data_IF_832112197208
#
_entry.id   IF_832112197208
#
_cell.length_a   1.000
_cell.length_b   1.000
_cell.length_c   1.000
_cell.angle_alpha   90.00
_cell.angle_beta   90.00
_cell.angle_gamma   90.00
#
_symmetry.space_group_name_H-M   'P 1'
#
loop_
_entity.id
_entity.type
_entity.pdbx_description
1 polymer ?
#
# COMPACT_ATOMS: atom_id res chain seq x y z
N UNK A 1 -55.10 -7.06 67.25
CA UNK A 1 -53.96 -7.87 68.09
C UNK A 1 -53.14 -7.92 66.93
N UNK A 2 -52.07 -7.19 67.28
CA UNK A 2 -50.73 -7.39 65.94
C UNK A 2 -50.06 -6.35 66.97
N UNK A 3 -48.59 -7.31 68.06
CA UNK A 3 -47.69 -6.37 68.61
C UNK A 3 -46.83 -5.68 68.57
N UNK A 4 -46.52 -4.94 68.92
CA UNK A 4 -45.14 -4.78 70.04
C UNK A 4 -43.63 -4.38 69.24
N UNK A 5 -43.36 -3.80 69.48
CA UNK A 5 -42.26 -3.44 70.00
C UNK A 5 -40.76 -3.11 69.52
N UNK A 6 -39.91 -2.92 69.36
CA UNK A 6 -39.09 -1.99 70.00
C UNK A 6 -37.79 -1.22 69.20
N UNK A 7 -37.82 -0.24 69.48
CA UNK A 7 -36.32 1.08 70.29
C UNK A 7 -35.65 0.76 70.49
N UNK A 8 -34.62 1.72 70.35
CA UNK A 8 -33.32 2.59 70.01
C UNK A 8 -32.23 1.39 69.69
N UNK A 9 -30.99 2.11 68.73
CA UNK A 9 -30.29 2.95 69.80
C UNK A 9 -29.57 3.78 68.17
N UNK A 10 -29.18 5.07 67.96
CA UNK A 10 -29.24 6.11 68.55
C UNK A 10 -27.56 6.60 67.94
N UNK A 11 -26.67 7.70 67.97
CA UNK A 11 -25.64 8.74 67.62
C UNK A 11 -26.44 9.68 66.73
N UNK A 12 -26.11 11.18 67.18
CA UNK A 12 -26.15 12.44 66.68
C UNK A 12 -25.13 12.55 66.13
N UNK A 13 -25.13 13.26 64.88
CA UNK A 13 -23.46 14.00 64.26
C UNK A 13 -24.38 15.61 64.19
N UNK A 14 -23.07 16.43 64.84
CA UNK A 14 -23.45 17.49 64.61
C UNK A 14 -23.87 17.99 62.94
N UNK A 15 -25.05 18.64 62.59
CA UNK A 15 -24.92 19.66 61.53
C UNK A 15 -24.07 20.65 61.09
N UNK A 16 -23.54 20.23 59.95
CA UNK A 16 -22.81 21.01 59.07
C UNK A 16 -24.13 21.57 57.81
N UNK A 17 -23.71 23.07 58.12
CA UNK A 17 -24.79 23.21 57.07
C UNK A 17 -23.84 23.94 55.58
N UNK A 18 -24.30 23.41 54.68
CA UNK A 18 -23.82 23.49 53.13
C UNK A 18 -23.13 25.24 53.24
N UNK A 19 -22.03 25.39 52.94
CA UNK A 19 -21.90 26.70 52.52
C UNK A 19 -21.90 27.19 50.80
N UNK A 20 -22.91 28.31 50.64
CA UNK A 20 -23.11 28.64 48.91
C UNK A 20 -21.80 28.48 48.54
N UNK A 21 -21.80 27.54 47.11
CA UNK A 21 -20.78 28.45 46.11
C UNK A 21 -20.36 29.44 46.13
N UNK A 22 -18.95 29.79 46.04
CA UNK A 22 -18.58 30.61 45.11
C UNK A 22 -18.19 30.87 43.80
N UNK A 23 -19.08 32.14 43.10
CA UNK A 23 -18.69 32.16 41.30
C UNK A 23 -17.60 32.21 41.67
N UNK A 24 -16.94 30.78 40.16
CA UNK A 24 -16.18 30.77 39.63
C UNK A 24 -15.76 32.28 38.24
N UNK A 25 -14.46 32.68 38.93
CA UNK A 25 -14.59 33.94 37.47
C UNK A 25 -14.68 33.36 36.24
N UNK A 26 -15.29 33.89 35.54
CA UNK A 26 -15.72 33.56 34.09
C UNK A 26 -14.88 33.43 33.30
N UNK A 27 -14.43 32.17 32.89
CA UNK A 27 -12.96 32.44 31.78
C UNK A 27 -12.88 33.48 31.04
N UNK A 28 -11.90 34.04 30.49
CA UNK A 28 -11.96 35.76 29.49
C UNK A 28 -12.10 34.87 28.14
N UNK A 29 -13.37 35.25 27.68
CA UNK A 29 -14.05 35.28 26.26
C UNK A 29 -12.79 35.43 25.20
N UNK A 30 -12.59 33.84 24.82
CA UNK A 30 -11.83 33.91 23.39
C UNK A 30 -12.09 35.42 22.56
N UNK A 31 -10.95 35.90 22.20
CA UNK A 31 -11.16 36.93 20.97
C UNK A 31 -12.77 36.71 20.26
N UNK A 32 -13.36 37.57 19.81
CA UNK A 32 -14.56 36.75 18.74
C UNK A 32 -13.64 36.86 17.31
N UNK A 33 -14.10 35.51 17.05
CA UNK A 33 -13.76 35.20 15.76
C UNK A 33 -13.97 35.67 15.05
N UNK A 34 -13.12 36.42 13.45
CA UNK A 34 -13.05 36.88 12.41
C UNK A 34 -13.77 36.36 11.49
N UNK A 35 -14.36 36.85 10.97
CA UNK A 35 -15.43 35.76 9.99
C UNK A 35 -15.84 36.31 8.89
N UNK A 36 -15.52 36.03 7.46
CA UNK A 36 -15.63 36.71 6.42
C UNK A 36 -15.90 35.76 4.99
N UNK A 37 -16.50 36.33 4.26
CA UNK A 37 -16.72 34.73 3.12
C UNK A 37 -16.45 35.72 1.90
N UNK A 38 -16.48 34.96 0.63
CA UNK A 38 -15.93 35.47 -0.79
C UNK A 38 -16.79 34.64 -1.47
N UNK A 39 -17.56 35.40 -2.34
CA UNK A 39 -18.45 34.39 -2.97
C UNK A 39 -18.63 35.47 -4.05
N UNK A 40 -18.57 34.43 -6.24
CA UNK A 40 -19.27 35.28 -6.69
C UNK A 40 -20.52 35.70 -6.88
N UNK A 41 -20.43 36.97 -7.51
CA UNK A 41 -21.77 38.03 -7.23
C UNK A 41 -22.45 38.62 -8.63
N UNK A 42 -23.39 39.62 -8.70
CA UNK A 42 -23.54 40.66 -9.51
C UNK A 42 -23.47 41.95 -9.24
N UNK A 43 -23.70 42.83 -10.04
CA UNK A 43 -24.12 44.44 -9.77
C UNK A 43 -25.29 44.47 -8.72
N UNK A 44 -26.33 43.60 -8.71
CA UNK A 44 -27.49 43.76 -7.95
C UNK A 44 -27.28 42.86 -6.62
N UNK A 45 -25.93 42.48 -6.34
CA UNK A 45 -25.61 41.22 -5.41
C UNK A 45 -25.58 39.54 -5.62
N UNK A 46 -25.47 38.99 -4.61
CA UNK A 46 -25.06 37.17 -5.15
C UNK A 46 -26.11 36.01 -5.56
N UNK A 47 -25.59 35.44 -7.06
CA UNK A 47 -26.79 34.82 -7.47
C UNK A 47 -26.82 33.47 -7.34
N UNK A 48 -26.13 33.24 -5.87
CA UNK A 48 -25.62 31.37 -5.51
C UNK A 48 -25.35 30.70 -6.75
N UNK A 49 -24.19 31.14 -7.33
CA UNK A 49 -23.25 30.64 -7.80
C UNK A 49 -21.37 30.17 -7.16
N UNK A 50 -21.73 28.85 -7.10
CA UNK A 50 -20.59 28.26 -6.31
C UNK A 50 -19.13 28.26 -6.66
N UNK A 51 -18.82 28.98 -7.80
CA UNK A 51 -17.69 29.38 -8.35
C UNK A 51 -17.99 30.41 -9.75
N UNK A 52 -17.20 31.03 -9.78
CA UNK A 52 -17.24 31.41 -11.58
C UNK A 52 -16.61 30.84 -12.92
N UNK A 53 -17.53 30.23 -13.49
CA UNK A 53 -17.13 29.35 -14.22
C UNK A 53 -17.19 30.49 -15.78
N UNK A 54 -16.32 30.27 -16.66
CA UNK A 54 -16.42 30.89 -18.11
C UNK A 54 -15.81 29.70 -19.39
N UNK A 55 -16.22 30.57 -20.64
CA UNK A 55 -15.68 30.07 -21.54
C UNK A 55 -15.50 31.36 -22.95
N UNK A 56 -14.29 31.46 -22.91
CA UNK A 56 -14.06 32.81 -23.50
C UNK A 56 -12.73 32.40 -24.43
N UNK A 57 -12.70 33.40 -25.69
CA UNK A 57 -11.61 33.31 -26.52
C UNK A 57 -10.54 34.12 -26.25
N UNK A 58 -9.25 34.09 -26.73
CA UNK A 58 -8.01 34.15 -26.62
C UNK A 58 -8.59 35.59 -27.17
N UNK A 59 -7.82 36.93 -26.17
CA UNK A 59 -8.49 38.44 -26.17
C UNK A 59 -9.75 38.73 -26.03
N UNK A 60 -10.13 38.28 -25.45
CA UNK A 60 -11.63 38.22 -24.94
C UNK A 60 -11.88 38.89 -23.55
N UNK A 61 -12.80 39.91 -23.25
CA UNK A 61 -12.66 40.47 -22.03
C UNK A 61 -14.33 40.07 -21.41
N UNK A 62 -14.50 39.74 -20.11
CA UNK A 62 -15.24 40.23 -19.26
C UNK A 62 -15.11 40.75 -17.72
N UNK A 63 -16.36 41.87 -17.47
CA UNK A 63 -16.57 41.90 -16.68
C UNK A 63 -18.18 41.53 -15.80
N UNK A 64 -17.58 41.39 -14.07
CA UNK A 64 -18.13 40.70 -13.15
C UNK A 64 -17.58 40.97 -12.04
N UNK A 65 -18.55 40.54 -10.75
CA UNK A 65 -18.73 41.23 -9.33
C UNK A 65 -17.93 40.06 -8.29
N UNK A 66 -17.72 40.52 -7.77
CA UNK A 66 -17.32 39.24 -6.38
C UNK A 66 -17.52 39.92 -4.94
N UNK A 67 -18.61 39.22 -4.42
CA UNK A 67 -19.19 39.75 -2.81
C UNK A 67 -18.00 39.53 -1.83
N UNK A 68 -17.52 40.13 -1.42
CA UNK A 68 -17.15 40.16 -0.18
C UNK A 68 -17.76 39.93 0.99
N UNK A 69 -18.54 39.51 2.14
CA UNK A 69 -19.43 39.86 3.34
C UNK A 69 -18.72 39.83 4.50
N UNK A 70 -18.59 40.71 5.18
CA UNK A 70 -18.41 40.76 6.75
C UNK A 70 -19.31 40.43 7.61
N UNK A 71 -19.45 39.08 8.16
CA UNK A 71 -19.80 38.14 9.20
C UNK A 71 -19.94 38.94 10.56
N UNK A 72 -18.82 39.44 10.82
CA UNK A 72 -18.16 39.92 12.30
C UNK A 72 -19.30 41.28 12.89
N UNK A 73 -19.00 41.54 14.06
CA UNK A 73 -19.97 42.87 14.82
C UNK A 73 -18.83 44.06 14.43
N UNK A 74 -17.95 43.98 14.04
CA UNK A 74 -16.91 45.09 13.95
C UNK A 74 -16.46 45.26 12.08
N UNK A 75 -16.30 46.41 11.96
CA UNK A 75 -15.65 47.07 10.36
C UNK A 75 -14.33 45.84 10.18
N UNK A 76 -14.43 45.57 8.71
CA UNK A 76 -13.04 44.84 8.39
C UNK A 76 -12.48 44.84 7.28
N UNK A 77 -11.23 45.67 7.54
CA UNK A 77 -10.38 46.02 6.53
C UNK A 77 -9.89 44.62 5.70
N UNK A 78 -9.91 43.92 4.31
CA UNK A 78 -9.49 43.24 3.92
C UNK A 78 -8.75 43.63 2.75
N UNK A 79 -7.66 42.58 2.45
CA UNK A 79 -7.00 42.85 1.05
C UNK A 79 -7.28 42.26 -0.01
N UNK A 80 -7.42 42.77 -1.03
CA UNK A 80 -8.72 41.94 -2.21
C UNK A 80 -6.86 41.50 -3.22
N UNK A 81 -7.01 40.14 -3.60
CA UNK A 81 -6.33 39.89 -5.15
C UNK A 81 -6.63 38.76 -5.86
N UNK A 82 -6.54 38.98 -7.32
CA UNK A 82 -6.16 37.66 -7.89
C UNK A 82 -5.10 36.73 -7.76
N UNK A 83 -5.28 35.50 -7.95
CA UNK A 83 -3.91 34.47 -7.99
C UNK A 83 -4.49 33.43 -9.07
N UNK A 84 -3.86 32.34 -8.62
CA UNK A 84 -3.07 31.25 -10.32
C UNK A 84 -3.67 29.86 -8.61
N UNK A 85 -4.37 29.11 -9.65
CA UNK A 85 -4.70 28.17 -8.82
C UNK A 85 -3.46 26.73 -8.59
N UNK A 86 -3.61 26.18 -8.06
CA UNK A 86 -2.58 24.91 -7.46
C UNK A 86 -2.96 23.84 -7.51
N UNK A 87 -2.73 22.41 -7.59
CA UNK A 87 -3.06 21.31 -7.08
C UNK A 87 -2.24 21.08 -5.82
N UNK A 88 -2.88 20.99 -4.59
CA UNK A 88 -1.99 20.22 -3.47
C UNK A 88 -1.49 19.14 -3.65
N UNK A 89 -0.86 18.55 -2.92
CA UNK A 89 -0.24 17.23 -2.84
C UNK A 89 -1.00 15.87 -2.44
N UNK A 90 -2.48 16.65 -1.83
CA UNK A 90 -3.41 16.09 -0.99
C UNK A 90 -4.91 16.16 -2.19
N UNK A 91 -4.36 16.49 -3.54
CA UNK A 91 -5.43 16.70 -4.45
C UNK A 91 -6.42 17.47 -4.17
N UNK A 92 -6.10 18.64 -3.25
CA UNK A 92 -6.89 19.58 -3.12
C UNK A 92 -6.78 21.20 -4.22
N UNK A 93 -7.56 21.91 -4.14
CA UNK A 93 -7.43 22.83 -5.17
C UNK A 93 -7.36 24.26 -3.79
N UNK A 94 -5.86 24.93 -4.04
CA UNK A 94 -5.68 26.17 -3.04
C UNK A 94 -5.23 26.79 -4.26
N UNK A 95 -5.09 28.51 -3.96
CA UNK A 95 -4.58 29.65 -4.20
C UNK A 95 -3.41 30.13 -3.71
N UNK A 96 -2.26 30.59 -5.08
CA UNK A 96 -1.13 31.15 -4.11
C UNK A 96 -1.17 32.31 -3.37
N UNK A 97 -0.15 32.24 -2.55
CA UNK A 97 -0.42 33.37 -1.65
C UNK A 97 -0.20 34.52 -2.33
N UNK A 98 -0.47 36.05 -1.65
CA UNK A 98 -0.35 37.18 -2.36
C UNK A 98 1.03 37.83 -2.55
N UNK A 99 2.20 37.27 -2.21
CA UNK A 99 3.07 37.72 -2.21
C UNK A 99 3.90 36.88 -3.77
N UNK A 100 3.26 36.10 -4.28
CA UNK A 100 3.68 34.89 -5.59
C UNK A 100 3.00 35.85 -6.41
N UNK A 101 3.73 35.88 -8.01
CA UNK A 101 3.29 36.56 -8.91
C UNK A 101 2.63 35.72 -9.60
N UNK A 102 1.16 36.21 -9.98
CA UNK A 102 0.44 34.90 -10.90
C UNK A 102 0.70 35.44 -12.63
N UNK A 103 0.86 33.98 -13.06
CA UNK A 103 1.04 34.09 -14.37
C UNK A 103 -0.16 33.58 -15.22
N UNK A 104 -1.07 32.98 -14.68
CA UNK A 104 -2.17 32.34 -15.14
C UNK A 104 -3.36 33.25 -15.32
N UNK A 105 -4.54 32.69 -14.64
CA UNK A 105 -5.93 33.29 -14.42
C UNK A 105 -6.12 35.12 -13.54
N UNK A 106 -4.85 34.28 -12.29
CA UNK A 106 -4.55 35.57 -11.41
C UNK A 106 -4.13 36.81 -11.93
N UNK A 107 -2.82 36.78 -12.58
CA UNK A 107 -2.99 37.60 -13.73
C UNK A 107 -3.73 38.55 -14.67
N UNK A 108 -4.57 37.81 -15.20
CA UNK A 108 -5.57 37.77 -16.00
C UNK A 108 -6.77 38.99 -15.54
N UNK A 109 -6.94 38.78 -14.03
CA UNK A 109 -8.30 39.65 -13.52
C UNK A 109 -7.18 40.76 -12.96
N UNK A 110 -8.16 41.92 -13.25
CA UNK A 110 -8.00 43.41 -12.63
C UNK A 110 -9.05 43.45 -11.77
N UNK A 111 -8.89 43.99 -10.59
CA UNK A 111 -9.74 44.18 -9.78
C UNK A 111 -9.45 45.76 -9.55
N UNK A 112 -11.00 46.67 -9.01
CA UNK A 112 -10.59 47.75 -9.34
C UNK A 112 -10.25 48.56 -7.70
N UNK A 113 -10.32 47.81 -6.71
CA UNK A 113 -9.83 48.06 -5.87
C UNK A 113 -8.81 46.82 -5.26
N UNK A 114 -8.08 47.04 -4.51
CA UNK A 114 -7.31 46.45 -3.55
C UNK A 114 -7.05 45.90 -1.94
N UNK A 115 -7.97 46.87 -1.32
CA UNK A 115 -8.00 47.22 0.15
C UNK A 115 -9.25 47.46 0.03
N UNK A 116 -10.24 46.52 0.87
CA UNK A 116 -11.73 46.89 0.71
C UNK A 116 -12.21 47.18 2.15
N UNK A 117 -12.82 47.95 2.94
CA UNK A 117 -12.99 48.36 4.55
C UNK A 117 -14.45 47.82 4.31
N UNK A 118 -15.17 46.92 5.23
CA UNK A 118 -16.21 46.59 5.23
C UNK A 118 -16.96 46.62 6.66
N UNK A 119 -18.01 47.44 6.33
CA UNK A 119 -18.83 47.62 7.56
C UNK A 119 -18.89 46.10 8.21
N UNK A 120 -19.37 46.00 9.55
CA UNK A 120 -19.84 45.30 10.32
C UNK A 120 -21.15 44.40 9.64
N UNK A 121 -21.01 43.15 9.52
CA UNK A 121 -22.45 42.39 9.41
C UNK A 121 -22.87 42.68 7.91
N UNK A 122 -21.89 43.40 7.00
CA UNK A 122 -21.90 44.22 5.97
C UNK A 122 -21.09 43.33 4.24
N UNK A 123 -22.08 43.81 3.18
CA UNK A 123 -21.50 43.35 2.08
C UNK A 123 -20.93 44.21 1.18
N UNK A 124 -20.09 43.84 0.32
CA UNK A 124 -19.57 44.87 -0.68
C UNK A 124 -19.26 44.07 -1.86
N UNK A 125 -19.93 44.44 -2.85
CA UNK A 125 -19.95 44.01 -4.48
C UNK A 125 -19.08 44.39 -5.22
N UNK A 126 -17.92 44.20 -5.58
CA UNK A 126 -16.46 44.90 -6.11
C UNK A 126 -16.46 44.71 -7.62
N UNK A 127 -16.36 45.02 -8.17
CA UNK A 127 -16.26 44.48 -9.89
C UNK A 127 -15.19 44.71 -10.17
N UNK A 128 -14.51 43.35 -11.17
CA UNK A 128 -13.07 42.97 -11.63
C UNK A 128 -13.76 43.13 -12.87
N UNK A 129 -12.67 42.95 -13.72
CA UNK A 129 -12.43 42.49 -15.63
C UNK A 129 -11.48 41.23 -15.34
N UNK A 130 -11.59 40.34 -16.15
CA UNK A 130 -11.27 39.62 -16.34
C UNK A 130 -10.70 39.64 -18.14
N UNK A 131 -9.39 39.61 -18.50
CA UNK A 131 -9.16 40.07 -20.28
C UNK A 131 -8.03 38.61 -20.32
N UNK A 132 -8.35 37.80 -20.95
CA UNK A 132 -7.86 36.88 -21.30
C UNK A 132 -7.00 37.25 -22.67
N UNK A 133 -5.28 37.24 -22.76
CA UNK A 133 -4.56 37.60 -23.15
C UNK A 133 -4.59 36.69 -25.05
N UNK A 134 -4.03 37.84 -25.81
CA UNK A 134 -4.31 37.23 -27.24
C UNK A 134 -3.90 35.64 -27.68
N UNK A 135 -2.17 35.61 -26.86
CA UNK A 135 -1.51 34.36 -27.09
C UNK A 135 -1.82 33.18 -25.87
N UNK A 136 -2.81 33.48 -25.03
CA UNK A 136 -3.43 32.38 -24.43
C UNK A 136 -3.40 30.88 -24.56
N UNK A 137 -2.64 30.14 -23.99
CA UNK A 137 -3.04 28.94 -24.13
C UNK A 137 -4.37 28.34 -24.57
N UNK A 138 -4.84 27.37 -25.31
CA UNK A 138 -5.73 27.25 -25.20
C UNK A 138 -6.37 25.95 -23.76
N UNK A 139 -7.28 25.51 -23.28
CA UNK A 139 -7.58 24.81 -22.57
C UNK A 139 -8.20 25.62 -20.98
N UNK A 140 -8.30 25.03 -20.03
CA UNK A 140 -8.81 25.14 -18.78
C UNK A 140 -7.46 25.68 -18.14
N UNK A 141 -7.85 26.70 -17.27
CA UNK A 141 -6.98 27.86 -16.32
C UNK A 141 -7.78 28.29 -15.20
N UNK A 142 -7.22 28.24 -14.21
CA UNK A 142 -7.71 27.70 -12.91
C UNK A 142 -7.12 29.15 -12.21
N UNK A 143 -7.77 29.34 -11.37
CA UNK A 143 -7.52 30.66 -10.33
C UNK A 143 -8.71 30.99 -9.56
N UNK A 144 -8.86 32.48 -8.90
CA UNK A 144 -9.40 32.57 -7.47
C UNK A 144 -9.13 34.15 -7.22
N UNK A 145 -10.20 34.59 -7.07
CA UNK A 145 -10.02 36.16 -6.18
C UNK A 145 -10.21 35.77 -4.48
N UNK A 146 -9.31 36.40 -3.73
CA UNK A 146 -9.16 35.80 -2.77
C UNK A 146 -9.10 37.13 -1.94
N UNK A 147 -9.70 37.44 -0.63
CA UNK A 147 -9.70 38.36 0.53
C UNK A 147 -8.56 37.96 1.50
N UNK A 148 -7.74 38.58 1.89
CA UNK A 148 -7.17 38.20 2.86
C UNK A 148 -7.19 39.30 4.08
N UNK A 149 -6.73 38.57 5.63
CA UNK A 149 -6.42 39.42 6.45
C UNK A 149 -5.48 39.05 6.90
N UNK A 150 -4.47 39.97 7.16
CA UNK A 150 -2.87 39.98 7.59
C UNK A 150 -3.69 40.18 9.37
N UNK A 151 -3.12 39.29 10.22
CA UNK A 151 -3.23 39.59 11.87
C UNK A 151 -1.90 38.99 12.38
N UNK A 152 -1.26 39.93 13.18
CA UNK A 152 -0.18 39.38 14.15
C UNK A 152 -0.58 38.91 15.30
N UNK A 153 -0.38 37.32 15.71
CA UNK A 153 -0.54 36.73 16.70
C UNK A 153 0.44 36.09 17.75
N UNK A 154 0.83 36.43 19.15
CA UNK A 154 1.41 35.69 19.88
C UNK A 154 1.84 34.32 20.19
N UNK A 155 2.57 33.80 19.56
CA UNK A 155 2.95 32.45 19.72
C UNK A 155 2.61 31.76 21.65
N UNK A 156 2.62 30.87 21.95
CA UNK A 156 3.01 30.77 23.33
C UNK A 156 4.02 30.59 23.87
N UNK A 157 5.04 31.09 23.53
CA UNK A 157 6.97 31.60 23.89
C UNK A 157 6.38 33.16 23.87
N UNK A 158 5.93 33.74 23.50
CA UNK A 158 5.22 35.24 23.40
C UNK A 158 5.91 35.82 22.04
N UNK A 159 6.38 35.16 21.24
CA UNK A 159 6.78 35.55 19.56
C UNK A 159 5.56 35.94 18.84
N UNK A 160 5.89 37.19 18.01
CA UNK A 160 4.93 37.52 17.02
C UNK A 160 4.77 36.86 15.85
N UNK A 161 4.23 36.25 15.64
CA UNK A 161 3.59 35.07 14.55
C UNK A 161 2.85 35.95 13.36
N UNK A 162 3.03 36.34 12.35
CA UNK A 162 2.07 37.33 11.17
C UNK A 162 1.05 35.95 10.79
N UNK A 163 -0.09 35.81 10.48
CA UNK A 163 -0.72 35.00 10.55
C UNK A 163 -1.12 35.78 9.39
N UNK A 164 -1.90 35.11 7.76
CA UNK A 164 -2.44 35.56 6.77
C UNK A 164 -3.32 34.85 6.57
N UNK A 165 -4.92 35.16 7.07
CA UNK A 165 -6.09 34.26 7.04
C UNK A 165 -6.84 34.40 5.41
N UNK A 166 -7.41 33.18 4.44
CA UNK A 166 -7.66 33.69 3.17
C UNK A 166 -8.90 32.79 3.57
N UNK A 167 -9.84 34.06 2.51
CA UNK A 167 -11.11 33.27 2.28
C UNK A 167 -11.34 33.77 0.79
N UNK A 168 -11.45 32.50 -0.52
CA UNK A 168 -11.03 33.42 -1.93
C UNK A 168 -12.65 32.57 -2.73
N UNK A 169 -12.81 32.69 -3.77
CA UNK A 169 -13.69 32.54 -4.31
C UNK A 169 -13.02 31.67 -5.80
N UNK A 170 -13.01 30.53 -6.33
CA UNK A 170 -12.70 30.06 -7.51
C UNK A 170 -13.06 30.36 -8.49
N UNK A 171 -12.04 30.40 -10.02
CA UNK A 171 -12.71 30.82 -11.02
C UNK A 171 -11.73 29.55 -11.65
N UNK A 172 -12.86 29.10 -12.71
CA UNK A 172 -12.59 28.03 -13.69
C UNK A 172 -12.88 29.05 -15.20
N UNK A 173 -11.79 29.36 -15.88
CA UNK A 173 -11.57 29.57 -17.13
C UNK A 173 -11.67 28.74 -18.54
N UNK A 174 -12.33 28.47 -19.32
CA UNK A 174 -12.16 27.60 -20.56
C UNK A 174 -11.45 28.70 -21.57
N UNK A 175 -10.51 28.47 -22.02
CA UNK A 175 -9.89 29.66 -23.04
C UNK A 175 -9.96 28.48 -24.38
N UNK A 176 -10.95 28.86 -25.52
CA UNK A 176 -11.15 28.24 -26.69
C UNK A 176 -10.01 28.11 -27.52
N UNK A 177 -10.13 26.45 -28.19
CA UNK A 177 -8.97 26.08 -29.37
C UNK A 177 -9.02 24.63 -28.96
N UNK A 178 -7.85 23.55 -28.95
CA UNK A 178 -7.74 22.96 -29.16
C UNK A 178 -7.20 22.15 -28.00
N UNK A 179 -8.15 21.42 -27.73
CA UNK A 179 -8.26 20.07 -26.18
C UNK A 179 -7.35 19.55 -26.26
N UNK A 180 -6.47 18.90 -25.08
CA UNK A 180 -5.58 17.95 -25.19
C UNK A 180 -5.70 17.39 -23.57
N UNK A 181 -7.00 16.30 -23.58
CA UNK A 181 -6.83 15.93 -21.91
C UNK A 181 -6.02 14.55 -22.04
N UNK A 182 -5.25 14.47 -21.15
CA UNK A 182 -4.12 13.68 -20.86
C UNK A 182 -3.95 13.71 -18.99
N UNK A 183 -3.94 11.85 -18.64
CA UNK A 183 -3.75 12.12 -17.56
C UNK A 183 -2.56 11.51 -17.59
N UNK A 184 -1.38 11.31 -16.80
CA UNK A 184 -0.29 10.30 -16.79
C UNK A 184 -0.38 9.86 -15.38
N UNK A 185 0.31 8.50 -15.83
CA UNK A 185 0.59 7.51 -14.07
C UNK A 185 2.03 7.60 -14.35
N UNK A 186 3.04 8.40 -13.13
CA UNK A 186 4.65 8.43 -13.06
C UNK A 186 4.55 7.32 -11.47
N UNK A 187 5.72 7.32 -11.29
CA UNK A 187 6.64 6.86 -10.03
C UNK A 187 5.57 5.62 -9.29
N UNK A 188 5.32 4.41 -10.45
CA UNK A 188 4.53 3.22 -9.28
C UNK A 188 5.53 2.77 -8.99
N UNK A 189 5.42 2.77 -7.36
CA UNK A 189 6.11 1.92 -6.14
C UNK A 189 4.89 0.76 -5.83
N UNK A 190 5.04 -0.43 -5.64
CA UNK A 190 4.19 -1.30 -5.36
C UNK A 190 5.41 -2.31 -4.29
N UNK A 191 4.23 -2.28 -3.28
CA UNK A 191 5.03 -3.45 -1.28
C UNK A 191 3.49 -4.29 -1.55
N UNK A 192 3.99 -5.51 -1.43
CA UNK A 192 3.85 -6.91 -0.93
C UNK A 192 3.86 -7.10 0.37
N UNK A 193 3.29 -6.98 1.21
CA UNK A 193 2.88 -7.84 2.96
C UNK A 193 2.26 -8.94 2.43
N UNK A 194 2.93 -10.27 3.28
CA UNK A 194 2.72 -11.37 3.24
C UNK A 194 1.82 -11.45 4.67
N UNK A 195 0.44 -12.58 4.87
CA UNK A 195 -0.04 -13.00 5.79
C UNK A 195 0.63 -13.82 6.94
N UNK A 196 0.43 -14.14 7.49
CA UNK A 196 1.02 -15.35 8.53
C UNK A 196 -0.10 -16.53 8.15
N UNK A 197 -1.33 -16.41 7.78
CA UNK A 197 -2.26 -17.17 7.58
C UNK A 197 -1.80 -17.88 5.79
N UNK A 198 -1.58 -19.15 5.61
CA UNK A 198 -0.79 -19.58 4.25
C UNK A 198 -2.40 -19.48 3.36
N UNK A 199 -3.33 -19.59 4.01
CA UNK A 199 -5.03 -19.57 2.96
C UNK A 199 -5.52 -17.95 2.21
N UNK A 200 -4.77 -17.10 3.39
CA UNK A 200 -5.58 -15.47 3.33
C UNK A 200 -4.80 -14.98 2.08
N UNK A 201 -3.98 -15.22 1.52
CA UNK A 201 -3.22 -13.91 0.58
C UNK A 201 -2.57 -13.43 1.94
N UNK A 202 -1.96 -12.05 0.53
CA UNK A 202 -1.26 -11.00 1.30
C UNK A 202 -1.75 -9.66 1.06
N UNK A 203 -1.26 -8.61 1.43
CA UNK A 203 -2.01 -7.24 0.88
C UNK A 203 -0.88 -6.93 -0.06
N UNK A 204 -1.25 -6.16 -1.23
CA UNK A 204 -0.71 -5.51 -2.29
C UNK A 204 -1.25 -3.98 -2.32
N UNK A 205 0.15 -2.79 -1.26
CA UNK A 205 0.01 -1.43 -1.53
C UNK A 205 0.63 -0.77 -2.91
N UNK A 206 0.05 -0.17 -3.75
CA UNK A 206 0.28 0.65 -4.80
C UNK A 206 0.56 2.19 -4.61
N UNK A 207 1.62 2.66 -4.74
CA UNK A 207 1.53 4.26 -4.37
C UNK A 207 2.14 4.51 -5.84
N UNK A 208 1.26 6.07 -6.56
CA UNK A 208 2.12 5.94 -7.77
C UNK A 208 1.36 7.69 -7.55
N UNK A 209 2.18 8.50 -8.65
CA UNK A 209 1.70 10.05 -9.04
C UNK A 209 0.62 9.97 -10.28
N UNK A 210 0.03 10.73 -10.04
CA UNK A 210 -1.36 11.22 -11.40
C UNK A 210 -0.93 12.53 -11.71
N UNK A 211 -0.43 12.62 -12.71
CA UNK A 211 -0.14 14.04 -13.48
C UNK A 211 -0.81 14.32 -14.61
N UNK A 212 -1.53 15.54 -14.34
CA UNK A 212 -2.08 16.18 -15.70
C UNK A 212 -1.38 16.98 -16.57
N UNK A 213 -1.07 16.25 -17.63
CA UNK A 213 0.28 16.85 -18.81
C UNK A 213 -0.58 17.52 -19.72
N UNK A 214 -2.12 17.56 -20.01
CA UNK A 214 -3.19 17.60 -20.55
C UNK A 214 -3.69 19.33 -20.70
N UNK A 215 -4.25 20.27 -21.03
CA UNK A 215 -4.57 21.32 -20.99
C UNK A 215 -5.80 21.46 -20.26
N UNK A 216 -6.44 20.49 -19.80
CA UNK A 216 -8.31 20.43 -19.67
C UNK A 216 -8.17 19.72 -18.16
N UNK A 217 -9.02 20.44 -17.10
CA UNK A 217 -9.32 20.00 -15.82
C UNK A 217 -9.49 18.48 -16.21
N UNK A 218 -8.78 17.57 -14.89
CA UNK A 218 -9.47 16.26 -15.24
C UNK A 218 -9.74 15.43 -13.95
N UNK A 219 -10.82 14.77 -13.69
CA UNK A 219 -10.69 13.77 -12.87
C UNK A 219 -10.38 12.52 -13.22
N UNK A 220 -9.82 11.39 -12.21
CA UNK A 220 -9.82 9.93 -12.94
C UNK A 220 -9.88 8.73 -11.47
N UNK A 221 -10.27 7.58 -11.85
CA UNK A 221 -10.64 6.46 -11.50
C UNK A 221 -9.48 6.21 -11.79
N UNK A 222 -8.66 5.62 -10.45
CA UNK A 222 -7.37 4.46 -10.83
C UNK A 222 -8.49 3.26 -10.34
N UNK A 223 -7.28 2.21 -11.26
CA UNK A 223 -7.40 0.51 -11.14
C UNK A 223 -6.50 0.13 -11.27
N UNK A 224 -6.32 -1.04 -9.76
CA UNK A 224 -4.93 -1.55 -9.74
C UNK A 224 -5.33 -3.01 -10.00
N UNK A 225 -4.65 -3.41 -11.01
CA UNK A 225 -4.63 -4.88 -11.36
C UNK A 225 -3.23 -5.56 -11.17
N UNK A 226 -3.35 -6.47 -10.36
CA UNK A 226 -2.30 -7.43 -10.72
C UNK A 226 -1.90 -9.13 -10.73
N UNK A 227 -1.03 -9.42 -11.57
CA UNK A 227 -1.26 -10.95 -11.63
C UNK A 227 -0.06 -11.68 -11.88
N UNK A 228 0.28 -12.80 -11.37
CA UNK A 228 1.33 -13.79 -11.30
C UNK A 228 1.95 -14.10 -12.77
N UNK A 229 3.22 -15.04 -12.24
CA UNK A 229 3.67 -15.17 -13.74
C UNK A 229 2.30 -16.13 -14.32
N UNK A 230 2.17 -16.11 -15.67
CA UNK A 230 1.26 -16.81 -16.98
C UNK A 230 -0.21 -16.33 -16.67
N UNK A 231 -0.06 -14.92 -16.18
CA UNK A 231 -1.60 -14.67 -15.71
C UNK A 231 -2.11 -15.07 -14.16
N UNK A 232 -1.69 -15.69 -13.86
CA UNK A 232 -2.28 -16.66 -12.68
C UNK A 232 -2.66 -15.76 -11.23
N UNK A 233 -3.74 -15.88 -10.82
CA UNK A 233 -4.47 -15.41 -9.24
C UNK A 233 -4.71 -13.68 -10.27
N UNK A 234 -4.85 -13.66 -11.13
CA UNK A 234 -5.73 -12.05 -11.68
C UNK A 234 -6.47 -11.93 -10.95
N UNK A 235 -6.16 -10.75 -10.43
CA UNK A 235 -7.03 -9.39 -9.74
C UNK A 235 -6.89 -8.46 -9.72
N UNK A 236 -8.15 -7.53 -10.12
CA UNK A 236 -8.43 -5.84 -9.45
C UNK A 236 -8.95 -5.27 -8.62
N UNK A 237 -8.69 -3.99 -8.81
CA UNK A 237 -9.41 -3.32 -7.78
C UNK A 237 -9.86 -2.05 -7.95
N UNK A 238 -10.79 -1.60 -8.06
CA UNK A 238 -11.22 0.14 -8.70
C UNK A 238 -11.08 0.73 -7.01
N UNK A 239 -10.09 2.01 -7.48
CA UNK A 239 -9.84 2.68 -6.27
C UNK A 239 -11.20 4.14 -6.22
N UNK A 240 -11.52 4.64 -4.76
CA UNK A 240 -12.18 5.92 -4.79
C UNK A 240 -11.80 6.55 -6.18
N UNK A 241 -12.52 7.71 -6.58
CA UNK A 241 -12.37 8.62 -7.62
C UNK A 241 -11.45 9.55 -7.39
N UNK A 242 -10.51 10.29 -7.61
CA UNK A 242 -9.35 11.45 -7.69
C UNK A 242 -10.37 12.36 -7.63
N UNK A 243 -9.90 13.24 -6.72
CA UNK A 243 -10.95 14.99 -6.92
C UNK A 243 -10.34 15.31 -7.80
N UNK A 244 -10.38 16.70 -8.51
CA UNK A 244 -10.35 17.62 -9.83
C UNK A 244 -8.62 17.42 -9.65
N UNK A 245 -8.03 17.17 -10.65
CA UNK A 245 -6.67 17.79 -11.10
C UNK A 245 -6.36 18.80 -12.06
N UNK A 246 -5.72 20.10 -11.71
CA UNK A 246 -5.69 21.22 -12.89
C UNK A 246 -4.36 20.72 -13.85
N UNK A 247 -4.79 21.60 -15.23
CA UNK A 247 -3.27 21.31 -15.88
C UNK A 247 -1.83 21.57 -15.11
N UNK A 248 -1.24 20.71 -15.50
CA UNK A 248 0.74 20.78 -14.90
C UNK A 248 0.02 20.59 -13.35
N UNK A 249 -0.87 20.11 -12.58
CA UNK A 249 -0.56 19.38 -11.12
C UNK A 249 -0.70 18.00 -11.50
N UNK A 250 -0.23 17.57 -10.15
CA UNK A 250 -0.12 16.30 -9.59
C UNK A 250 -0.25 15.84 -8.07
N UNK A 251 -0.78 14.64 -8.04
CA UNK A 251 -1.77 13.79 -7.01
C UNK A 251 -1.35 12.38 -6.76
N UNK A 252 -0.31 12.30 -5.90
CA UNK A 252 0.27 11.34 -5.17
C UNK A 252 -1.34 10.37 -4.46
N UNK A 253 -1.39 9.15 -4.56
CA UNK A 253 -2.36 8.08 -4.66
C UNK A 253 -1.77 6.80 -4.19
N UNK A 254 -2.51 6.42 -2.77
CA UNK A 254 -2.17 5.16 -2.82
C UNK A 254 -3.22 4.30 -2.73
N UNK A 255 -3.51 3.01 -3.52
CA UNK A 255 -4.40 1.96 -3.86
C UNK A 255 -4.05 0.38 -3.08
N UNK A 256 -4.88 0.10 -2.15
CA UNK A 256 -4.72 -1.33 -1.13
C UNK A 256 -5.53 -2.06 -1.75
N UNK A 257 -4.90 -3.42 -1.81
CA UNK A 257 -5.48 -4.95 -2.47
C UNK A 257 -5.18 -5.84 -1.54
N UNK A 258 -6.60 -6.29 -1.07
CA UNK A 258 -6.18 -7.68 0.07
C UNK A 258 -6.17 -9.26 -0.95
N UNK A 259 -5.79 -9.91 -0.53
CA UNK A 259 -6.08 -11.71 -0.74
C UNK A 259 -4.95 -11.30 -1.65
N UNK A 260 -4.14 -10.78 -2.00
CA UNK A 260 -3.15 -11.12 -3.23
C UNK A 260 -2.61 -12.77 -3.00
N UNK A 261 -2.39 -13.54 -3.96
CA UNK A 261 -1.65 -14.79 -3.33
C UNK A 261 -0.26 -14.36 -3.84
N UNK A 262 0.51 -15.29 -3.07
CA UNK A 262 2.05 -14.67 -2.71
C UNK A 262 2.32 -15.84 -3.65
N UNK A 263 2.89 -15.45 -5.09
CA UNK A 263 3.05 -16.29 -6.45
C UNK A 263 4.38 -15.85 -6.75
N UNK A 264 5.77 -15.43 -5.85
CA UNK A 264 6.68 -15.41 -6.10
C UNK A 264 7.28 -13.67 -6.79
N UNK A 265 6.77 -13.66 -8.07
CA UNK A 265 7.16 -12.80 -8.82
C UNK A 265 5.41 -11.96 -9.68
N UNK A 266 5.36 -11.42 -9.08
CA UNK A 266 4.14 -10.27 -9.26
C UNK A 266 4.01 -8.96 -10.08
N UNK A 267 3.27 -9.26 -11.04
CA UNK A 267 3.08 -8.03 -11.94
C UNK A 267 2.22 -7.15 -11.83
N UNK A 268 2.15 -6.18 -11.35
CA UNK A 268 0.88 -5.14 -10.98
C UNK A 268 1.18 -3.62 -12.05
N UNK A 269 -0.51 -3.71 -12.58
CA UNK A 269 -0.85 -2.75 -13.26
C UNK A 269 -1.59 -1.69 -12.93
N UNK A 270 -0.67 -0.66 -12.71
CA UNK A 270 -1.79 0.63 -12.24
C UNK A 270 -2.18 1.43 -13.84
N UNK A 271 -3.79 1.66 -13.45
CA UNK A 271 -3.76 2.41 -14.75
C UNK A 271 -4.94 3.57 -14.44
N UNK A 272 -4.93 4.76 -14.59
CA UNK A 272 -5.77 5.96 -14.15
C UNK A 272 -6.80 5.96 -15.22
N UNK A 273 -8.14 5.68 -15.23
CA UNK A 273 -9.24 6.24 -16.07
C UNK A 273 -9.92 7.46 -16.33
N UNK A 274 -9.43 8.28 -17.26
CA UNK A 274 -9.44 10.26 -16.81
C UNK A 274 -10.88 10.35 -16.86
N UNK A 275 -11.69 11.26 -16.36
CA UNK A 275 -12.96 11.70 -16.72
C UNK A 275 -13.44 13.23 -16.94
N UNK A 276 -13.88 14.00 -17.82
CA UNK A 276 -14.25 15.13 -17.74
C UNK A 276 -14.86 15.55 -16.22
N UNK A 277 -15.12 16.61 -15.89
CA UNK A 277 -15.26 17.33 -14.66
C UNK A 277 -16.73 17.68 -15.47
N UNK A 278 -17.89 17.44 -14.55
CA UNK A 278 -18.90 17.32 -14.53
C UNK A 278 -19.73 16.66 -15.89
N UNK A 279 -20.72 17.35 -16.71
CA UNK A 279 -21.02 16.89 -18.12
C UNK A 279 -20.63 17.42 -19.03
N UNK A 280 -18.87 17.80 -19.02
CA UNK A 280 -18.52 17.89 -20.14
C UNK A 280 -17.82 16.93 -21.06
N UNK A 281 -18.52 17.10 -22.20
CA UNK A 281 -18.07 16.82 -23.37
C UNK A 281 -16.66 16.99 -23.45
N UNK A 282 -15.62 16.28 -23.79
CA UNK A 282 -14.00 16.49 -24.19
C UNK A 282 -14.28 15.71 -25.85
N UNK A 283 -13.46 16.69 -26.54
CA UNK A 283 -13.09 15.80 -27.96
C UNK A 283 -11.05 16.10 -28.48
N UNK A 284 -10.41 15.67 -28.11
CA UNK A 284 -10.91 13.88 -28.41
C UNK A 284 -11.17 13.67 -26.93
N UNK A 285 -11.66 12.14 -26.76
CA UNK A 285 -11.57 11.93 -25.45
C UNK A 285 -10.51 11.80 -24.85
N UNK A 286 -10.05 11.19 -23.20
CA UNK A 286 -9.09 11.42 -22.69
C UNK A 286 -8.80 9.88 -23.06
N UNK A 287 -7.29 9.54 -23.11
CA UNK A 287 -6.92 8.23 -22.91
C UNK A 287 -6.38 7.50 -21.43
N UNK A 288 -6.43 6.57 -21.75
CA UNK A 288 -6.12 5.94 -20.23
C UNK A 288 -4.35 5.30 -20.51
N UNK A 289 -3.86 6.55 -19.11
CA UNK A 289 -2.68 5.71 -19.54
C UNK A 289 -1.87 4.55 -18.47
N UNK A 290 -1.47 3.56 -18.53
CA UNK A 290 -1.06 2.69 -17.76
C UNK A 290 0.46 2.48 -17.15
N UNK A 291 1.26 2.13 -16.09
CA UNK A 291 2.40 1.88 -15.57
C UNK A 291 2.09 0.73 -15.28
N UNK A 292 3.41 0.31 -14.80
CA UNK A 292 3.85 -1.41 -14.77
C UNK A 292 4.67 -1.34 -13.73
N UNK A 293 4.64 -2.18 -12.72
CA UNK A 293 5.84 -2.56 -11.82
C UNK A 293 5.61 -4.34 -11.22
N UNK A 294 6.94 -4.32 -11.12
CA UNK A 294 7.43 -5.97 -10.66
C UNK A 294 7.65 -5.67 -9.06
N UNK A 295 6.59 -6.94 -8.64
CA UNK A 295 7.24 -6.92 -6.58
C UNK A 295 7.32 -8.10 -6.05
N UNK A 296 8.13 -8.60 -5.61
CA UNK A 296 9.00 -9.86 -5.14
C UNK A 296 7.68 -10.39 -4.06
N UNK A 297 6.36 -11.45 -4.30
CA UNK A 297 5.43 -11.97 -2.63
C UNK A 297 5.92 -13.26 -2.56
N UNK A 298 7.10 -13.62 -1.75
CA UNK A 298 7.48 -15.03 -1.60
C UNK A 298 6.56 -15.51 -0.83
N UNK A 299 6.08 -16.66 -0.94
CA UNK A 299 5.02 -17.32 -0.25
C UNK A 299 5.77 -18.24 1.24
N UNK A 300 6.55 -17.10 1.99
CA UNK A 300 7.11 -18.04 3.10
C UNK A 300 6.16 -18.63 4.33
N UNK A 301 4.65 -18.71 4.29
CA UNK A 301 4.14 -19.50 5.42
C UNK A 301 4.02 -20.30 4.58
N UNK A 302 3.37 -20.65 3.26
CA UNK A 302 3.61 -22.46 2.30
C UNK A 302 4.54 -23.23 2.44
N UNK A 303 6.00 -22.42 2.13
CA UNK A 303 7.52 -22.82 2.25
C UNK A 303 7.65 -23.26 3.88
N UNK A 304 7.03 -22.60 5.02
CA UNK A 304 7.50 -23.11 6.16
C UNK A 304 6.31 -24.41 6.61
N UNK A 305 5.41 -24.38 5.80
CA UNK A 305 4.36 -25.33 6.05
C UNK A 305 5.08 -26.37 5.30
N UNK A 306 5.47 -26.43 3.79
CA UNK A 306 6.00 -27.59 3.44
C UNK A 306 7.05 -27.91 3.96
N UNK A 307 8.13 -26.88 4.70
CA UNK A 307 9.32 -27.92 5.17
C UNK A 307 8.65 -28.52 6.17
N UNK A 308 7.43 -28.09 7.25
CA UNK A 308 7.22 -28.58 8.44
C UNK A 308 6.75 -30.29 8.07
N UNK A 309 5.96 -30.34 7.08
CA UNK A 309 5.34 -31.30 6.43
C UNK A 309 6.56 -32.49 5.71
N UNK A 310 7.84 -32.18 5.63
CA UNK A 310 8.95 -32.72 4.76
C UNK A 310 9.55 -33.25 5.96
N UNK A 311 9.66 -32.63 6.76
CA UNK A 311 10.20 -32.75 8.39
C UNK A 311 9.28 -34.36 9.22
N UNK A 312 8.15 -33.66 8.84
CA UNK A 312 7.03 -35.17 9.67
C UNK A 312 7.26 -36.05 9.09
N UNK A 313 7.16 -36.23 7.72
CA UNK A 313 7.44 -37.54 6.55
C UNK A 313 8.24 -37.85 7.06
N UNK A 314 9.47 -37.74 6.49
CA UNK A 314 10.83 -37.80 7.27
C UNK A 314 11.07 -38.23 8.12
N UNK A 315 10.40 -37.81 9.63
CA UNK A 315 10.67 -38.57 10.73
C UNK A 315 9.84 -39.46 10.94
N UNK A 316 8.78 -39.47 10.20
CA UNK A 316 7.84 -41.07 10.22
C UNK A 316 8.48 -42.32 9.87
N UNK A 317 9.33 -41.87 8.27
CA UNK A 317 10.40 -42.68 7.50
C UNK A 317 11.49 -43.38 8.78
N UNK A 318 12.26 -42.27 9.37
CA UNK A 318 13.13 -42.37 9.98
C UNK A 318 12.45 -43.72 11.28
N UNK A 319 11.39 -42.83 11.96
CA UNK A 319 11.07 -43.49 12.86
C UNK A 319 10.47 -45.45 12.74
N UNK A 320 9.91 -45.51 11.42
CA UNK A 320 9.90 -46.96 10.47
C UNK A 320 10.85 -47.62 10.26
N UNK A 321 11.79 -47.17 9.81
CA UNK A 321 13.20 -47.86 9.77
C UNK A 321 13.85 -47.79 11.17
N UNK A 322 13.79 -46.99 11.84
CA UNK A 322 14.37 -47.19 12.90
C UNK A 322 13.93 -48.45 13.82
N UNK A 323 12.42 -48.86 14.03
CA UNK A 323 11.28 -49.89 14.54
C UNK A 323 11.65 -50.73 13.77
N UNK A 324 11.85 -51.18 12.30
CA UNK A 324 11.97 -52.62 11.64
C UNK A 324 13.76 -53.47 11.80
N UNK A 325 14.55 -52.15 11.95
CA UNK A 325 16.11 -52.29 13.00
C UNK A 325 16.04 -52.91 14.37
N UNK A 326 14.91 -52.74 14.94
CA UNK A 326 14.80 -53.02 16.34
C UNK A 326 14.30 -54.14 16.28
N UNK A 327 13.18 -54.47 15.17
CA UNK A 327 12.46 -55.91 15.39
C UNK A 327 13.41 -56.98 14.76
N UNK A 328 14.45 -56.46 14.17
CA UNK A 328 15.13 -57.24 13.07
C UNK A 328 16.71 -57.92 14.16
N UNK A 329 17.21 -56.96 14.75
CA UNK A 329 17.39 -57.18 15.99
C UNK A 329 17.31 -58.48 17.18
N UNK A 330 15.75 -57.77 17.20
CA UNK A 330 15.29 -58.77 18.76
C UNK A 330 14.44 -60.18 17.80
N UNK A 331 14.29 -60.42 16.43
CA UNK A 331 14.56 -61.57 16.14
C UNK A 331 15.88 -61.98 15.66
N UNK A 332 17.17 -61.68 15.59
CA UNK A 332 18.18 -62.33 15.49
C UNK A 332 18.87 -63.05 16.92
N UNK A 333 18.50 -61.91 18.14
CA UNK A 333 19.06 -62.47 18.89
C UNK A 333 17.82 -63.60 19.78
N UNK A 334 16.66 -63.39 19.53
CA UNK A 334 15.96 -64.90 19.49
C UNK A 334 16.29 -65.95 18.65
N UNK A 335 16.44 -66.08 17.52
CA UNK A 335 17.42 -67.14 17.00
C UNK A 335 18.90 -67.35 17.28
N UNK A 336 19.29 -66.50 17.81
CA UNK A 336 20.49 -67.02 18.24
C UNK A 336 20.80 -67.75 19.86
N UNK A 337 19.29 -67.43 20.75
CA UNK A 337 18.76 -68.18 21.79
C UNK A 337 18.45 -69.38 21.30
N UNK A 338 17.12 -69.76 20.66
CA UNK A 338 17.11 -70.84 20.00
C UNK A 338 18.18 -71.64 19.49
N UNK A 339 19.13 -71.40 18.87
CA UNK A 339 20.13 -72.67 18.49
C UNK A 339 21.11 -72.46 19.77
N UNK A 340 21.50 -71.41 20.48
CA UNK A 340 21.60 -72.27 21.88
C UNK A 340 21.30 -72.99 23.13
N UNK A 341 20.26 -72.88 23.15
CA UNK A 341 18.97 -73.66 23.35
C UNK A 341 18.89 -75.45 22.85
N UNK A 342 18.98 -75.14 20.94
CA UNK A 342 18.89 -76.48 20.05
C UNK A 342 20.00 -76.74 20.71
N UNK A 343 21.59 -76.97 20.92
CA UNK A 343 22.67 -76.82 21.19
C UNK A 343 22.88 -77.64 22.65
N UNK A 344 22.10 -77.30 23.59
CA UNK A 344 22.08 -77.72 25.21
C UNK A 344 21.46 -79.01 25.47
N UNK A 345 20.18 -78.88 24.42
CA UNK A 345 19.37 -80.31 24.01
C UNK A 345 19.89 -81.41 23.86
N UNK A 346 20.65 -81.26 22.47
CA UNK A 346 21.49 -81.58 21.99
C UNK A 346 22.68 -82.67 22.55
N UNK A 347 23.24 -81.97 23.52
CA UNK A 347 24.11 -81.79 24.62
C UNK A 347 23.42 -82.98 25.57
N UNK A 348 22.09 -82.93 26.30
CA UNK A 348 21.61 -83.68 27.23
C UNK A 348 21.08 -84.68 26.94
N UNK A 349 21.25 -84.97 25.14
CA UNK A 349 20.72 -86.23 24.34
C UNK A 349 22.01 -87.15 24.06
N UNK A 350 23.01 -86.69 23.83
CA UNK A 350 24.34 -87.05 23.65
C UNK A 350 24.65 -87.47 25.41
N UNK A 351 24.43 -86.95 26.03
CA UNK A 351 24.89 -87.33 27.78
C UNK A 351 24.09 -88.57 28.53
N UNK A 352 23.32 -89.21 27.55
CA UNK A 352 22.11 -90.07 28.00
C UNK A 352 22.46 -91.85 27.25
N UNK A 353 23.23 -91.82 26.47
CA UNK A 353 24.20 -93.07 25.50
C UNK A 353 25.12 -93.40 25.73
N UNK A 354 25.83 -93.51 26.51
CA UNK A 354 27.19 -93.67 26.56
C UNK A 354 27.94 -94.76 28.20
N UNK A 355 26.88 -95.53 28.48
CA UNK A 355 28.48 -96.52 28.98
C UNK A 355 27.49 -97.71 28.85
N UNK A 356 28.40 -98.85 28.24
CA UNK A 356 28.59 -100.60 28.07
C UNK A 356 28.84 -100.85 26.80
N UNK A 357 29.91 -101.10 26.29
CA UNK A 357 31.02 -101.91 26.31
C UNK A 357 30.49 -103.12 25.10
N UNK A 358 31.70 -103.94 24.77
CA UNK A 358 33.57 -103.72 24.17
C UNK A 358 33.74 -103.71 23.13
N UNK A 359 34.73 -103.75 22.66
CA UNK A 359 35.39 -104.05 21.55
C UNK A 359 35.48 -105.44 20.69
N UNK A 360 35.66 -105.67 19.76
CA UNK A 360 36.56 -106.68 19.23
C UNK A 360 37.23 -106.33 17.45
N UNK A 361 38.50 -106.48 17.80
CA UNK A 361 39.03 -106.62 16.55
C UNK A 361 38.93 -107.18 15.33
N UNK A 362 39.66 -106.53 13.66
CA UNK A 362 39.59 -107.43 13.04
C UNK A 362 40.13 -106.89 11.63
N UNK A 363 41.02 -107.02 11.26
CA UNK A 363 41.74 -106.55 9.40
C UNK A 363 41.30 -106.54 8.41
N UNK A 364 42.03 -105.52 7.36
CA UNK A 364 42.69 -106.49 6.06
C UNK A 364 41.70 -104.88 4.88
N UNK A 365 42.93 -104.76 4.18
CA UNK A 365 42.64 -103.61 3.32
C UNK A 365 42.09 -104.25 2.07
N UNK A 366 42.44 -104.38 0.80
CA UNK A 366 42.60 -102.62 0.16
C UNK A 366 41.59 -102.93 -1.09
N UNK A 367 41.61 -101.54 -2.27
CA UNK A 367 41.05 -101.45 -3.73
C UNK A 367 39.54 -100.96 -3.71
N UNK A 368 39.04 -100.10 -4.55
CA UNK A 368 40.14 -99.08 -5.68
C UNK A 368 38.46 -99.07 -6.75
N UNK A 369 39.61 -97.48 -7.28
CA UNK A 369 38.73 -97.29 -8.83
C UNK A 369 37.31 -96.28 -8.59
N UNK A 370 37.11 -95.57 -9.41
CA UNK A 370 38.10 -94.41 -10.17
C UNK A 370 37.22 -93.03 -10.14
N UNK A 371 37.74 -91.82 -9.77
CA UNK A 371 38.30 -90.92 -11.37
C UNK A 371 36.79 -90.06 -11.67
N UNK A 372 36.75 -89.08 -12.53
CA UNK A 372 37.72 -87.71 -12.19
C UNK A 372 36.63 -86.60 -12.00
N UNK A 373 36.94 -85.33 -11.57
CA UNK A 373 37.09 -84.59 -11.98
C UNK A 373 37.15 -82.97 -11.07
N UNK A 374 38.71 -82.46 -11.22
CA UNK A 374 39.13 -81.16 -10.98
C UNK A 374 38.82 -80.21 -12.01
N UNK A 375 38.99 -78.88 -12.02
CA UNK A 375 39.51 -78.02 -11.30
C UNK A 375 38.72 -76.67 -11.07
N UNK A 376 38.53 -76.09 -9.72
CA UNK A 376 39.82 -75.21 -9.25
C UNK A 376 39.50 -73.81 -10.08
N UNK A 377 40.29 -72.37 -10.34
CA UNK A 377 40.51 -71.52 -9.10
C UNK A 377 40.69 -69.99 -9.12
N UNK A 378 39.59 -69.33 -8.05
CA UNK A 378 40.40 -68.33 -7.21
C UNK A 378 41.19 -67.40 -8.16
N UNK A 379 40.87 -65.99 -8.02
CA UNK A 379 42.08 -64.79 -7.74
C UNK A 379 42.25 -63.69 -8.80
N UNK A 380 42.56 -62.72 -8.91
CA UNK A 380 43.11 -61.86 -8.13
C UNK A 380 42.94 -59.97 -8.27
N UNK A 381 42.64 -59.49 -7.53
CA UNK A 381 42.96 -58.08 -7.36
C UNK A 381 44.52 -57.54 -8.08
N UNK A 382 44.34 -56.49 -8.78
CA UNK A 382 45.10 -55.32 -8.75
C UNK A 382 44.42 -54.07 -8.71
N UNK A 383 44.17 -52.78 -8.40
CA UNK A 383 45.49 -51.59 -8.07
C UNK A 383 45.46 -51.28 -9.12
N UNK A 384 45.58 -49.50 -8.98
CA UNK A 384 45.29 -48.24 -9.69
C UNK A 384 46.50 -47.63 -10.51
N UNK A 385 46.61 -46.47 -11.16
CA UNK A 385 45.81 -45.44 -11.66
C UNK A 385 46.84 -44.93 -13.01
N UNK A 386 46.06 -43.29 -13.00
CA UNK A 386 46.56 -42.75 -14.31
C UNK A 386 45.92 -41.42 -14.72
N UNK A 387 46.45 -40.15 -14.92
CA UNK A 387 45.62 -39.03 -15.33
C UNK A 387 46.07 -39.01 -16.94
N UNK A 388 45.21 -37.72 -17.70
CA UNK A 388 46.05 -37.38 -18.89
C UNK A 388 44.46 -36.29 -19.82
N UNK A 389 44.86 -35.06 -19.65
CA UNK A 389 44.23 -33.99 -20.33
C UNK A 389 43.71 -34.22 -22.10
N UNK A 390 43.10 -33.38 -22.48
CA UNK A 390 43.17 -32.76 -23.43
C UNK A 390 42.17 -31.02 -23.18
N UNK A 391 42.97 -30.20 -23.42
CA UNK A 391 42.17 -28.74 -23.88
C UNK A 391 42.07 -29.31 -25.70
N UNK A 392 40.73 -27.87 -25.88
CA UNK A 392 40.88 -27.22 -26.95
C UNK A 392 39.57 -26.63 -27.02
N UNK A 393 39.70 -25.14 -26.85
CA UNK A 393 38.99 -23.63 -27.14
C UNK A 393 38.87 -24.08 -28.73
N UNK A 394 37.80 -23.36 -29.39
CA UNK A 394 37.65 -21.82 -29.89
C UNK A 394 37.24 -21.01 -29.57
N UNK A 395 37.28 -19.93 -29.70
CA UNK A 395 36.77 -18.00 -29.86
C UNK A 395 35.37 -18.25 -31.44
N UNK A 396 34.42 -17.72 -30.71
CA UNK A 396 33.46 -17.10 -32.01
C UNK A 396 32.90 -16.12 -31.24
N UNK A 397 33.44 -14.72 -31.59
CA UNK A 397 33.50 -13.21 -30.96
C UNK A 397 32.77 -12.67 -32.59
N UNK A 398 30.90 -11.95 -32.82
CA UNK A 398 30.45 -11.54 -33.91
C UNK A 398 29.59 -10.46 -32.70
N UNK A 399 30.39 -9.50 -33.33
CA UNK A 399 30.36 -7.63 -33.20
C UNK A 399 29.47 -7.45 -34.56
N UNK A 400 28.10 -6.42 -33.79
CA UNK A 400 26.95 -6.25 -34.75
C UNK A 400 26.26 -5.17 -34.47
N UNK A 401 26.93 -3.65 -34.87
CA UNK A 401 26.70 -2.51 -34.49
C UNK A 401 26.30 -2.17 -35.89
N UNK A 402 24.92 -1.72 -35.76
CA UNK A 402 24.84 -0.64 -37.18
C UNK A 402 23.10 0.02 -36.39
N UNK A 403 23.47 1.89 -36.62
CA UNK A 403 23.11 2.57 -36.70
C UNK A 403 23.90 3.25 -37.08
N UNK A 404 23.15 4.89 -37.89
CA UNK A 404 21.50 5.00 -37.90
C UNK A 404 21.13 5.21 -39.61
#
# INVERSE_FOLDING_TARGET
MRLLAAIATGIALLGAAPTPPTPTPGAPSAPSAVTWGVAPSTAKGPNGRPAFTYKLDPGATLTDYVAVTNHSPRPLTLNLYASDAFTTAQGGFDLLAGGQQPTDVGAWVRLTQRSVTIPSTSRLNVPFTLTVPRNATPGDHAGGIVASLAATSADAQGNQVAVDHRVGARIYLRVTGELQPALTVENLRVRHTGSLNPLAGGTLTATFTVRNTGNVRLTGRPTLGVAGPFGLGRRSVDAAALPEILPGGELTTSVRMTGVPPLFRLTASGAVTPAAVGDQVLDPPPGVDTARASVWAVPWPQLALLALLALAVWALIAARRRRARQIARAVATAREQGRMEASRDTDRTSGGRDAAVPAAIGASAPSGGDDPTTPDRSTSRVDRPDQGRDNRRPDIDHTGRDTP
#
